data_IF_457065221484
#
_entry.id   IF_457065221484
#
_cell.length_a   1.000
_cell.length_b   1.000
_cell.length_c   1.000
_cell.angle_alpha   90.00
_cell.angle_beta   90.00
_cell.angle_gamma   90.00
#
_symmetry.space_group_name_H-M   'P 1'
#
loop_
_entity.id
_entity.type
_entity.pdbx_description
1 polymer ?
#
# COMPACT_ATOMS: atom_id res chain seq x y z
N UNK A 1 -24.14 -36.11 25.04
CA UNK A 1 -24.68 -34.80 26.02
C UNK A 1 -23.63 -33.90 26.24
N UNK A 2 -22.80 -34.08 27.06
CA UNK A 2 -21.51 -33.17 27.35
C UNK A 2 -20.38 -32.55 26.01
N UNK A 3 -20.11 -33.73 25.57
CA UNK A 3 -19.55 -34.03 24.06
C UNK A 3 -20.42 -33.42 22.72
N UNK A 4 -21.58 -33.54 22.95
CA UNK A 4 -22.82 -33.15 21.96
C UNK A 4 -22.66 -31.67 21.87
N UNK A 5 -22.96 -31.21 23.40
CA UNK A 5 -23.12 -30.06 23.45
C UNK A 5 -21.82 -28.98 23.41
N UNK A 6 -20.67 -29.22 23.41
CA UNK A 6 -19.37 -28.95 22.97
C UNK A 6 -19.42 -28.64 21.28
N UNK A 7 -19.64 -30.02 20.73
CA UNK A 7 -19.49 -29.72 19.19
C UNK A 7 -20.29 -29.18 18.68
N UNK A 8 -21.39 -28.97 19.09
CA UNK A 8 -22.88 -27.87 18.89
C UNK A 8 -22.42 -26.45 19.03
N UNK A 9 -21.29 -26.43 20.26
CA UNK A 9 -20.92 -24.72 20.32
C UNK A 9 -20.42 -24.36 19.80
N UNK A 10 -19.38 -25.54 19.56
CA UNK A 10 -17.79 -24.91 18.10
C UNK A 10 -18.50 -24.85 16.91
N UNK A 11 -19.56 -25.71 16.47
CA UNK A 11 -20.21 -25.44 15.31
C UNK A 11 -21.18 -24.19 15.04
N UNK A 12 -21.86 -23.70 16.07
CA UNK A 12 -22.15 -22.18 16.05
C UNK A 12 -21.61 -20.96 16.44
N UNK A 13 -20.34 -21.41 16.82
CA UNK A 13 -19.44 -20.33 16.72
C UNK A 13 -18.45 -20.10 15.58
N UNK A 14 -17.99 -21.40 14.80
CA UNK A 14 -17.40 -20.84 13.78
C UNK A 14 -18.48 -20.54 12.63
N UNK A 15 -19.53 -20.97 12.50
CA UNK A 15 -20.81 -20.32 11.55
C UNK A 15 -21.06 -19.12 11.98
N UNK A 16 -20.95 -18.82 13.13
CA UNK A 16 -21.34 -17.18 13.98
C UNK A 16 -20.35 -16.66 12.81
N UNK A 17 -18.62 -17.00 13.28
CA UNK A 17 -17.29 -16.54 12.58
C UNK A 17 -17.92 -16.13 11.37
N UNK A 18 -18.05 -16.87 10.23
CA UNK A 18 -18.15 -17.25 8.94
C UNK A 18 -19.30 -16.11 8.46
N UNK A 19 -19.77 -15.96 9.15
CA UNK A 19 -21.46 -14.90 8.88
C UNK A 19 -21.27 -13.56 9.07
N UNK A 20 -20.12 -13.47 10.24
CA UNK A 20 -19.59 -12.22 10.10
C UNK A 20 -18.35 -11.44 9.56
N UNK A 21 -17.40 -12.67 9.31
CA UNK A 21 -16.60 -12.91 7.73
C UNK A 21 -16.88 -11.63 6.65
N UNK A 22 -18.23 -12.63 6.48
CA UNK A 22 -19.13 -12.82 5.21
C UNK A 22 -19.67 -11.49 5.00
N UNK A 23 -20.47 -10.73 5.78
CA UNK A 23 -21.07 -9.66 6.32
C UNK A 23 -20.23 -8.19 6.47
N UNK A 24 -18.95 -8.88 6.33
CA UNK A 24 -17.61 -7.51 6.75
C UNK A 24 -17.47 -7.73 5.25
N UNK A 25 -17.45 -8.80 4.40
CA UNK A 25 -16.95 -8.72 3.16
C UNK A 25 -17.82 -7.93 1.92
N UNK A 26 -19.37 -8.35 2.59
CA UNK A 26 -20.14 -7.62 1.53
C UNK A 26 -20.23 -6.08 1.97
N UNK A 27 -20.39 -5.68 3.15
CA UNK A 27 -20.16 -4.48 3.55
C UNK A 27 -19.05 -4.07 2.64
N UNK A 28 -17.62 -4.29 2.88
CA UNK A 28 -16.22 -4.12 2.02
C UNK A 28 -16.39 -3.21 0.61
N UNK A 29 -17.49 -4.54 -0.13
CA UNK A 29 -17.28 -4.63 -1.71
C UNK A 29 -18.79 -3.39 -2.13
N UNK A 30 -19.50 -3.39 -1.09
CA UNK A 30 -20.55 -2.39 -1.28
C UNK A 30 -19.75 -0.74 -1.21
N UNK A 31 -18.74 -0.91 -0.70
CA UNK A 31 -18.32 0.31 0.03
C UNK A 31 -17.24 0.76 -1.27
N UNK A 32 -17.08 -0.55 -1.63
CA UNK A 32 -16.06 -0.17 -2.72
C UNK A 32 -16.49 -0.10 -4.04
N UNK A 33 -17.64 -0.34 -4.44
CA UNK A 33 -18.05 -0.32 -5.86
C UNK A 33 -18.53 1.29 -5.56
N UNK A 34 -18.65 1.77 -4.64
CA UNK A 34 -19.39 3.26 -4.48
C UNK A 34 -18.32 3.87 -4.61
N UNK A 35 -17.00 3.83 -3.69
CA UNK A 35 -15.71 4.35 -3.48
C UNK A 35 -15.38 4.29 -5.10
N UNK A 36 -15.48 3.25 -6.42
CA UNK A 36 -14.81 3.83 -7.44
C UNK A 36 -15.49 4.54 -8.12
N UNK A 37 -16.49 4.75 -7.77
CA UNK A 37 -17.61 6.17 -9.06
C UNK A 37 -17.03 7.52 -8.53
N UNK A 38 -16.87 7.47 -6.94
CA UNK A 38 -16.97 8.68 -6.39
C UNK A 38 -15.36 9.20 -6.77
N UNK A 39 -14.47 8.08 -6.48
CA UNK A 39 -13.14 8.61 -6.71
C UNK A 39 -12.50 8.83 -7.97
N UNK A 40 -13.72 8.53 -9.45
CA UNK A 40 -13.50 8.71 -10.36
C UNK A 40 -14.37 10.46 -11.06
N UNK A 41 -14.92 10.45 -10.21
CA UNK A 41 -15.76 11.33 -9.99
C UNK A 41 -14.85 12.64 -9.79
N UNK A 42 -13.98 12.58 -8.59
CA UNK A 42 -13.21 13.88 -8.04
C UNK A 42 -11.71 13.56 -8.66
N UNK A 43 -11.47 12.65 -9.48
CA UNK A 43 -10.06 12.74 -10.09
C UNK A 43 -10.57 13.23 -11.49
N UNK A 44 -11.56 13.49 -11.79
CA UNK A 44 -12.14 14.42 -12.84
C UNK A 44 -11.74 16.11 -12.86
N UNK A 45 -12.77 16.36 -11.97
CA UNK A 45 -12.28 17.91 -11.65
C UNK A 45 -10.82 18.27 -11.31
N UNK A 46 -10.16 17.11 -10.16
CA UNK A 46 -8.91 17.41 -9.58
C UNK A 46 -7.61 17.82 -11.35
N UNK A 47 -8.05 16.86 -12.14
CA UNK A 47 -6.87 16.42 -13.01
C UNK A 47 -7.08 17.62 -13.87
N UNK A 48 -8.53 18.16 -13.99
CA UNK A 48 -8.81 19.50 -15.23
C UNK A 48 -8.30 20.75 -14.17
N UNK A 49 -8.28 20.63 -12.69
CA UNK A 49 -7.59 21.63 -12.00
C UNK A 49 -6.00 21.84 -12.13
N UNK A 50 -5.48 21.02 -11.83
CA UNK A 50 -3.78 20.41 -11.78
C UNK A 50 -3.03 20.83 -12.98
N UNK A 51 -4.16 20.55 -14.38
CA UNK A 51 -3.58 21.19 -15.52
C UNK A 51 -3.74 22.40 -15.85
N UNK A 52 -4.89 23.24 -14.92
CA UNK A 52 -4.60 24.69 -15.26
C UNK A 52 -3.66 25.48 -14.41
N UNK A 53 -3.46 24.57 -13.32
CA UNK A 53 -2.00 25.66 -12.29
C UNK A 53 -0.52 24.73 -12.96
N UNK A 54 -0.24 23.24 -13.73
CA UNK A 54 0.35 23.29 -14.66
C UNK A 54 0.56 24.61 -15.99
N UNK A 55 -0.04 25.03 -16.40
CA UNK A 55 -0.02 25.64 -17.82
C UNK A 55 0.15 27.17 -16.89
N UNK A 56 -0.43 27.69 -15.89
CA UNK A 56 0.32 28.69 -15.24
C UNK A 56 1.60 28.94 -14.97
N UNK A 57 1.97 27.40 -14.18
CA UNK A 57 3.41 27.80 -13.96
C UNK A 57 4.51 27.38 -14.85
N UNK A 58 3.73 26.87 -16.48
CA UNK A 58 4.81 27.60 -17.52
C UNK A 58 5.03 29.11 -18.24
N UNK A 59 3.90 29.92 -17.54
CA UNK A 59 4.54 31.17 -17.68
C UNK A 59 5.20 32.46 -16.77
N UNK A 60 5.90 33.29 -17.06
CA UNK A 60 6.73 34.30 -16.02
C UNK A 60 5.64 34.78 -15.38
N UNK A 61 6.06 34.53 -14.05
CA UNK A 61 5.54 35.08 -12.53
C UNK A 61 6.67 35.06 -11.53
N UNK A 62 6.02 35.29 -10.21
CA UNK A 62 7.27 36.20 -9.59
C UNK A 62 7.39 34.68 -8.69
N UNK A 63 8.05 34.48 -7.85
CA UNK A 63 9.11 33.49 -7.43
C UNK A 63 7.85 33.14 -6.17
N UNK A 64 7.55 33.43 -5.83
CA UNK A 64 6.11 33.92 -4.43
C UNK A 64 5.29 33.24 -5.25
N UNK A 65 4.38 33.62 -6.30
CA UNK A 65 3.30 32.66 -7.09
C UNK A 65 3.67 31.43 -7.38
N UNK A 66 5.00 30.98 -8.34
CA UNK A 66 5.63 30.07 -8.10
C UNK A 66 5.30 29.20 -7.26
N UNK A 67 6.03 29.48 -6.28
CA UNK A 67 5.69 28.75 -4.97
C UNK A 67 4.15 28.26 -4.62
N UNK A 68 3.65 29.08 -4.26
CA UNK A 68 2.11 28.63 -4.11
C UNK A 68 1.41 27.98 -5.27
N UNK A 69 1.52 28.05 -6.50
CA UNK A 69 1.11 27.13 -7.40
C UNK A 69 1.77 25.64 -7.36
N UNK A 70 3.36 25.30 -6.96
CA UNK A 70 3.89 24.38 -6.51
C UNK A 70 3.03 23.68 -5.24
N UNK A 71 2.97 24.63 -4.26
CA UNK A 71 2.07 23.44 -2.68
C UNK A 71 0.74 23.67 -3.27
N UNK A 72 0.40 24.06 -4.18
CA UNK A 72 -1.28 23.56 -4.90
C UNK A 72 -1.25 22.39 -5.58
N UNK A 73 -0.25 21.77 -6.61
CA UNK A 73 -0.01 20.89 -6.93
C UNK A 73 -0.15 19.49 -5.98
N UNK A 74 1.09 19.99 -5.31
CA UNK A 74 1.41 18.84 -4.04
C UNK A 74 -0.28 18.63 -3.30
N UNK A 75 -0.74 19.49 -3.12
CA UNK A 75 -1.66 19.37 -2.12
C UNK A 75 -2.92 18.59 -2.85
N UNK A 76 -2.82 18.67 -4.31
CA UNK A 76 -3.60 17.98 -5.40
C UNK A 76 -3.32 16.23 -5.63
N UNK A 77 -1.97 16.51 -5.77
CA UNK A 77 -1.07 15.04 -5.53
C UNK A 77 -1.60 14.43 -4.41
N UNK A 78 -1.84 14.98 -3.11
CA UNK A 78 -2.06 14.07 -1.96
C UNK A 78 -3.23 13.55 -1.92
N UNK A 79 -4.38 14.43 -1.96
CA UNK A 79 -5.95 13.99 -2.25
C UNK A 79 -5.74 12.80 -3.56
N UNK A 80 -4.76 12.79 -4.36
CA UNK A 80 -5.13 11.74 -5.37
C UNK A 80 -4.32 10.83 -4.77
N UNK A 81 -3.17 10.60 -4.03
CA UNK A 81 -3.09 9.46 -3.17
C UNK A 81 -4.12 9.05 -2.38
N UNK A 82 -4.67 9.82 -1.72
CA UNK A 82 -6.07 9.34 -0.48
C UNK A 82 -6.92 8.71 -1.38
N UNK A 83 -7.69 9.24 -2.13
CA UNK A 83 -8.79 8.53 -3.08
C UNK A 83 -8.01 7.20 -3.56
N UNK A 84 -6.75 6.66 -4.11
CA UNK A 84 -6.16 5.61 -4.29
C UNK A 84 -5.97 4.69 -3.46
N UNK A 85 -5.34 5.27 -2.53
CA UNK A 85 -5.44 4.40 -0.89
C UNK A 85 -6.74 3.69 -0.90
N UNK A 86 -7.88 4.65 -0.56
CA UNK A 86 -9.53 4.50 -0.26
C UNK A 86 -10.15 3.15 -1.55
N UNK A 87 -9.68 3.53 -2.51
CA UNK A 87 -9.94 2.86 -3.85
C UNK A 87 -9.58 1.69 -3.48
N UNK A 88 -7.98 1.15 -3.04
CA UNK A 88 -7.43 -0.24 -2.97
C UNK A 88 -8.42 -0.99 -1.81
N UNK A 89 -8.59 -0.28 -0.95
CA UNK A 89 -9.70 -1.27 -0.16
C UNK A 89 -11.03 -1.63 -0.48
N UNK A 90 -11.24 -1.09 -1.60
CA UNK A 90 -12.56 -1.36 -2.36
C UNK A 90 -12.61 -2.30 -3.42
N UNK A 91 -12.13 -2.13 -4.18
CA UNK A 91 -11.52 -3.19 -5.09
C UNK A 91 -10.57 -3.85 -5.22
N UNK A 92 -10.35 -4.97 -4.50
CA UNK A 92 -8.86 -5.91 -5.14
C UNK A 92 -8.93 -5.66 -6.81
N UNK A 93 -8.13 -5.74 -7.28
CA UNK A 93 -8.12 -5.84 -8.68
C UNK A 93 -8.47 -6.95 -9.07
N UNK A 94 -9.44 -7.43 -9.58
CA UNK A 94 -9.43 -8.71 -9.97
C UNK A 94 -8.84 -8.77 -11.39
N UNK A 95 -7.39 -8.70 -11.44
CA UNK A 95 -6.50 -8.60 -12.57
C UNK A 95 -6.63 -10.37 -12.48
N UNK A 96 -6.33 -10.87 -13.95
CA UNK A 96 -5.68 -12.43 -14.22
C UNK A 96 -4.69 -12.59 -13.59
N UNK A 97 -5.02 -13.44 -12.97
CA UNK A 97 -3.57 -14.33 -12.31
C UNK A 97 -3.09 -14.85 -13.19
N UNK A 98 -1.81 -14.43 -13.13
CA UNK A 98 -0.71 -14.77 -14.32
C UNK A 98 1.07 -15.43 -13.24
N UNK A 99 1.67 -15.81 -13.82
CA UNK A 99 2.71 -16.34 -13.35
C UNK A 99 3.69 -14.99 -13.78
N UNK A 100 4.28 -14.80 -12.41
CA UNK A 100 5.16 -13.06 -12.45
C UNK A 100 6.58 -14.21 -12.32
N UNK A 101 7.56 -13.53 -12.71
CA UNK A 101 8.88 -13.63 -11.96
C UNK A 101 9.14 -12.67 -10.82
N UNK A 102 9.81 -13.38 -9.88
CA UNK A 102 9.67 -12.89 -8.36
C UNK A 102 10.91 -11.76 -8.68
N UNK A 103 11.88 -12.56 -9.23
CA UNK A 103 13.76 -11.78 -9.52
C UNK A 103 13.20 -10.35 -10.51
N UNK A 104 12.43 -10.79 -11.39
CA UNK A 104 12.04 -9.33 -12.07
C UNK A 104 11.25 -8.20 -11.80
N UNK A 105 10.15 -8.58 -10.46
CA UNK A 105 9.07 -7.97 -9.68
C UNK A 105 10.17 -7.56 -8.51
N UNK A 106 11.27 -8.24 -8.01
CA UNK A 106 12.03 -7.36 -6.99
C UNK A 106 13.18 -6.47 -7.61
N UNK A 107 13.81 -6.36 -8.45
CA UNK A 107 14.24 -5.50 -9.14
C UNK A 107 13.19 -4.26 -9.26
N UNK A 108 12.46 -4.58 -10.20
CA UNK A 108 11.68 -3.48 -10.71
C UNK A 108 11.14 -2.74 -9.67
N UNK A 109 10.43 -3.12 -8.68
CA UNK A 109 10.14 -2.49 -6.73
C UNK A 109 11.44 -2.21 -6.81
N UNK A 110 12.45 -2.27 -6.50
CA UNK A 110 13.91 -2.31 -5.61
C UNK A 110 13.93 -0.65 -6.59
N UNK A 111 14.15 -0.86 -7.68
CA UNK A 111 14.91 0.09 -8.61
C UNK A 111 13.92 1.57 -8.39
N UNK A 112 12.62 1.41 -8.60
CA UNK A 112 11.48 1.88 -8.33
C UNK A 112 11.47 2.93 -6.39
N UNK A 113 11.70 2.37 -5.68
CA UNK A 113 11.99 3.04 -4.49
C UNK A 113 13.19 3.36 -4.06
N UNK A 114 14.23 3.03 -5.21
CA UNK A 114 15.67 3.62 -4.84
C UNK A 114 15.20 5.38 -5.29
N UNK A 115 14.91 5.47 -6.06
CA UNK A 115 14.16 7.22 -6.56
C UNK A 115 13.75 7.67 -5.39
N UNK A 116 12.52 7.11 -4.39
CA UNK A 116 12.03 7.61 -3.66
C UNK A 116 13.34 8.21 -2.40
N UNK A 117 13.63 6.56 -1.92
CA UNK A 117 14.72 6.65 -1.15
C UNK A 117 15.82 7.59 -1.32
N UNK A 118 16.71 8.28 -2.12
CA UNK A 118 16.66 9.41 -2.72
C UNK A 118 16.11 11.10 -2.76
N UNK A 119 15.24 10.46 -2.60
CA UNK A 119 15.18 12.14 -2.20
C UNK A 119 14.21 12.23 -0.64
N UNK A 120 14.20 10.96 0.43
CA UNK A 120 14.42 10.83 1.63
C UNK A 120 15.98 11.26 2.18
N UNK A 121 16.56 11.48 2.92
CA UNK A 121 17.54 11.42 3.81
C UNK A 121 18.21 10.23 3.72
N UNK A 122 19.73 9.84 3.60
CA UNK A 122 20.51 8.93 3.92
C UNK A 122 20.46 7.74 3.54
N UNK A 123 19.48 7.18 2.97
CA UNK A 123 18.87 5.49 3.22
C UNK A 123 19.66 4.58 1.99
N UNK A 124 20.15 3.19 2.52
CA UNK A 124 20.96 2.63 1.73
C UNK A 124 20.06 1.44 1.38
N UNK A 125 20.09 1.28 0.37
CA UNK A 125 18.93 0.01 -0.09
C UNK A 125 19.75 -1.31 -0.83
N UNK A 126 19.41 -2.20 -0.25
CA UNK A 126 20.17 -4.05 -1.16
C UNK A 126 19.28 -4.75 -1.30
N UNK A 127 19.03 -5.09 -2.24
CA UNK A 127 18.57 -6.37 -2.58
C UNK A 127 19.19 -7.55 -2.65
N UNK A 128 18.70 -9.25 -2.51
CA UNK A 128 19.31 -10.16 -2.60
C UNK A 128 18.35 -10.99 -3.24
N UNK A 129 18.91 -11.54 -4.02
CA UNK A 129 18.08 -12.86 -4.97
C UNK A 129 18.37 -14.43 -4.76
N UNK A 130 18.08 -15.06 -3.68
CA UNK A 130 18.68 -16.77 -3.76
C UNK A 130 18.44 -17.21 -3.83
N UNK A 131 16.95 -17.35 -4.89
CA UNK A 131 16.41 -18.26 -5.61
C UNK A 131 15.56 -17.49 -6.60
N UNK A 132 15.39 -18.20 -8.15
CA UNK A 132 14.40 -17.93 -8.94
C UNK A 132 12.95 -18.39 -8.44
N UNK A 133 12.58 -17.86 -8.40
CA UNK A 133 11.30 -17.61 -8.17
C UNK A 133 10.17 -17.60 -9.10
N UNK A 134 9.42 -18.35 -9.47
CA UNK A 134 7.97 -18.10 -10.32
C UNK A 134 6.52 -17.86 -9.03
N UNK A 135 5.50 -16.93 -9.24
CA UNK A 135 4.71 -16.86 -8.09
C UNK A 135 2.96 -16.95 -8.99
N UNK A 136 2.42 -17.29 -8.99
CA UNK A 136 0.94 -17.39 -9.64
C UNK A 136 0.40 -16.13 -9.02
N UNK A 137 -0.02 -15.30 -9.69
CA UNK A 137 -0.84 -14.49 -8.65
C UNK A 137 -1.36 -12.96 -9.46
N UNK A 138 -1.52 -11.76 -8.80
CA UNK A 138 -1.89 -10.35 -9.81
C UNK A 138 -1.07 -9.81 -9.46
N UNK A 139 0.22 -9.28 -10.89
CA UNK A 139 0.89 -8.74 -11.04
C UNK A 139 0.96 -7.08 -10.35
N UNK A 140 0.01 -6.79 -10.82
CA UNK A 140 -0.55 -5.21 -10.05
C UNK A 140 -0.65 -5.22 -8.50
N UNK A 141 -1.29 -6.04 -8.13
CA UNK A 141 -1.70 -6.24 -6.40
C UNK A 141 -0.42 -6.26 -5.86
N UNK A 142 0.30 -7.51 -5.88
CA UNK A 142 2.04 -7.97 -5.53
C UNK A 142 2.91 -6.60 -5.71
N UNK A 143 3.14 -5.78 -6.95
CA UNK A 143 3.95 -5.17 -6.81
C UNK A 143 3.84 -3.80 -6.15
N UNK A 144 2.04 -3.99 -5.69
CA UNK A 144 1.50 -2.77 -4.90
C UNK A 144 1.93 -3.15 -3.35
N UNK A 145 1.84 -4.22 -2.85
CA UNK A 145 1.84 -4.81 -1.36
C UNK A 145 3.35 -4.50 -1.30
N UNK A 146 4.29 -4.83 -2.16
CA UNK A 146 5.71 -4.61 -2.10
C UNK A 146 6.19 -3.34 -1.90
N UNK A 147 5.48 -2.27 -2.76
CA UNK A 147 5.71 -1.08 -2.55
C UNK A 147 5.32 -0.58 -1.37
N UNK A 148 4.32 -0.81 -1.01
CA UNK A 148 3.95 -0.21 0.72
C UNK A 148 4.45 -0.81 1.51
N UNK A 149 4.74 -1.30 1.84
CA UNK A 149 5.97 -2.22 2.47
C UNK A 149 7.02 -1.51 2.70
N UNK A 150 7.94 -1.67 1.59
CA UNK A 150 8.85 -1.13 1.57
C UNK A 150 8.93 0.60 1.73
N UNK A 151 7.81 1.36 1.12
CA UNK A 151 7.50 2.85 1.60
C UNK A 151 7.47 3.23 3.07
N UNK A 152 6.42 2.12 4.05
CA UNK A 152 6.97 2.24 5.23
C UNK A 152 7.69 2.18 5.87
N UNK A 153 9.06 1.05 5.36
CA UNK A 153 10.47 0.66 6.09
C UNK A 153 11.31 2.19 5.88
N UNK A 154 11.34 2.66 4.53
CA UNK A 154 11.64 4.40 4.07
C UNK A 154 10.94 5.30 5.29
N UNK A 155 9.99 5.63 5.40
CA UNK A 155 9.40 6.50 6.28
C UNK A 155 9.31 6.16 7.40
N UNK A 156 9.87 5.07 8.51
CA UNK A 156 10.32 4.81 9.48
C UNK A 156 11.54 5.25 9.97
N UNK A 157 12.79 5.37 8.65
CA UNK A 157 13.78 5.75 9.13
C UNK A 157 14.14 7.29 8.66
N UNK A 158 13.80 7.97 9.51
CA UNK A 158 13.79 9.77 9.60
C UNK A 158 14.78 10.03 9.54
N UNK A 159 16.24 9.57 10.06
CA UNK A 159 17.54 9.69 10.04
C UNK A 159 18.09 9.38 8.86
N UNK A 160 17.57 8.70 8.07
CA UNK A 160 18.62 7.58 7.14
C UNK A 160 18.50 6.41 7.75
N UNK A 161 19.05 4.70 6.90
CA UNK A 161 19.32 4.03 7.44
C UNK A 161 19.55 2.53 6.37
N UNK A 162 19.12 1.65 6.58
CA UNK A 162 19.52 0.21 5.46
C UNK A 162 18.21 -0.05 5.41
N UNK A 163 17.44 -0.41 4.21
CA UNK A 163 16.11 -1.00 3.65
C UNK A 163 16.86 -2.25 3.02
N UNK A 164 16.19 -3.55 2.92
CA UNK A 164 16.65 -4.68 2.35
C UNK A 164 16.05 -5.59 1.79
N UNK A 165 15.59 -6.00 0.84
CA UNK A 165 14.86 -6.99 0.52
C UNK A 165 14.91 -8.24 0.02
N UNK A 166 15.23 -9.56 0.38
CA UNK A 166 15.29 -10.84 -0.07
C UNK A 166 14.63 -11.50 -0.60
N UNK A 167 14.78 -12.15 -1.67
CA UNK A 167 13.32 -13.06 -2.41
C UNK A 167 14.25 -14.60 -2.15
N UNK A 168 13.58 -15.21 -1.22
CA UNK A 168 14.15 -17.04 -1.17
C UNK A 168 12.77 -17.53 -0.90
N UNK A 169 13.11 -19.18 -1.79
CA UNK A 169 12.25 -19.93 -1.75
C UNK A 169 11.69 -20.91 -0.56
N UNK A 170 11.07 -21.05 0.04
CA UNK A 170 10.37 -21.92 0.98
C UNK A 170 9.52 -22.77 1.06
N UNK A 171 9.75 -24.44 0.75
CA UNK A 171 9.03 -24.79 -0.28
C UNK A 171 8.23 -24.98 -1.28
N UNK A 172 7.03 -24.86 -1.19
CA UNK A 172 5.85 -24.30 -2.56
C UNK A 172 5.86 -23.10 -2.93
N UNK A 173 6.84 -21.70 -1.60
CA UNK A 173 6.21 -20.32 -1.14
C UNK A 173 7.07 -19.63 -1.80
N UNK A 174 7.56 -18.63 -2.57
CA UNK A 174 7.74 -17.92 -2.89
C UNK A 174 8.06 -16.57 -1.41
N UNK A 175 9.12 -16.22 -0.71
CA UNK A 175 8.90 -15.28 0.33
C UNK A 175 9.69 -14.06 -0.03
N UNK A 176 9.05 -12.92 0.51
CA UNK A 176 9.99 -11.64 0.17
C UNK A 176 10.20 -11.48 1.89
N UNK A 177 11.50 -10.75 2.12
CA UNK A 177 11.81 -10.99 3.48
C UNK A 177 12.11 -9.23 2.92
N UNK A 178 11.53 -8.29 3.99
CA UNK A 178 11.60 -6.78 3.51
C UNK A 178 12.26 -6.47 5.11
N UNK A 179 13.48 -5.91 5.27
CA UNK A 179 13.92 -5.20 6.79
C UNK A 179 14.90 -4.12 6.59
N UNK A 180 13.87 -3.29 7.61
CA UNK A 180 14.49 -1.62 7.77
C UNK A 180 15.20 -1.61 9.02
N UNK A 181 15.86 -0.61 8.76
CA UNK A 181 16.71 -0.11 10.82
C UNK A 181 16.14 1.22 11.17
N UNK A 182 14.62 1.34 11.25
CA UNK A 182 14.35 2.38 11.61
C UNK A 182 13.48 2.81 12.60
N UNK A 183 12.39 2.70 13.08
CA UNK A 183 12.25 3.10 14.84
C UNK A 183 11.66 2.08 15.50
N UNK A 184 10.99 0.95 14.68
CA UNK A 184 10.60 -0.33 14.69
C UNK A 184 8.85 -0.08 14.80
N UNK A 185 8.67 -0.59 15.94
CA UNK A 185 7.34 -0.79 16.28
C UNK A 185 7.13 -1.46 18.34
N UNK A 186 6.19 -0.94 18.71
CA UNK A 186 6.13 -1.99 19.91
C UNK A 186 4.84 -3.12 20.28
N UNK A 187 4.50 -4.02 20.76
CA UNK A 187 4.22 -4.88 20.96
C UNK A 187 2.15 -4.42 20.68
N UNK A 188 1.64 -3.42 21.20
CA UNK A 188 0.47 -2.86 21.02
C UNK A 188 0.52 -2.26 19.44
N UNK A 189 1.47 -1.63 19.03
CA UNK A 189 1.38 -0.92 17.67
C UNK A 189 1.22 -1.97 16.93
N UNK A 190 2.16 -3.42 16.75
CA UNK A 190 2.31 -4.54 16.21
C UNK A 190 0.96 -5.25 15.84
N UNK A 191 0.23 -5.35 17.12
CA UNK A 191 -1.00 -5.84 16.96
C UNK A 191 -1.95 -5.64 16.49
N UNK A 192 -1.88 -4.04 16.02
CA UNK A 192 -3.05 -2.69 15.19
C UNK A 192 -2.65 -2.69 13.54
N UNK A 193 -1.11 -3.33 13.29
CA UNK A 193 -0.64 -3.08 12.03
C UNK A 193 -2.08 -3.90 11.06
N UNK A 194 -1.79 -3.04 10.14
CA UNK A 194 -2.77 -3.22 9.16
C UNK A 194 -4.51 -3.49 9.67
N UNK A 195 -4.89 -2.69 10.75
CA UNK A 195 -5.90 -2.28 10.82
C UNK A 195 -6.46 -1.18 9.71
N UNK A 196 -7.07 -0.79 9.17
CA UNK A 196 -7.34 0.51 8.31
C UNK A 196 -7.35 1.90 9.27
N UNK A 197 -7.24 2.72 8.40
CA UNK A 197 -7.12 4.08 9.24
C UNK A 197 -6.06 4.12 10.32
N UNK A 198 -5.28 2.99 11.00
CA UNK A 198 -4.41 2.81 12.15
C UNK A 198 -3.11 3.82 11.43
N UNK A 199 -2.24 4.54 11.82
CA UNK A 199 -1.05 4.97 11.28
C UNK A 199 -0.11 5.51 12.07
N UNK A 200 0.85 5.44 12.72
CA UNK A 200 2.28 5.91 13.67
C UNK A 200 2.29 7.43 12.72
N UNK A 201 1.90 7.85 11.90
CA UNK A 201 2.64 8.94 10.81
C UNK A 201 1.49 9.87 11.07
N UNK A 202 2.12 10.99 11.25
CA UNK A 202 1.03 12.48 11.26
C UNK A 202 0.86 12.98 9.65
N UNK A 203 1.13 12.12 8.97
CA UNK A 203 0.45 12.54 7.57
C UNK A 203 0.07 11.30 6.73
N UNK A 204 0.06 9.87 7.02
CA UNK A 204 -0.53 8.79 6.88
C UNK A 204 -1.90 8.24 6.68
N UNK A 205 -2.29 7.96 6.11
CA UNK A 205 -3.89 7.02 5.63
C UNK A 205 -4.28 6.06 6.53
N UNK A 206 -2.63 5.33 6.87
CA UNK A 206 -3.25 3.76 7.38
C UNK A 206 -3.61 2.62 6.55
N UNK A 207 -3.88 3.14 5.20
CA UNK A 207 -4.37 2.02 3.78
C UNK A 207 -3.42 1.59 3.18
N UNK A 208 -1.84 1.87 3.52
CA UNK A 208 -1.48 1.44 2.79
C UNK A 208 -0.72 -0.17 2.93
#
# INVERSE_FOLDING_TARGET
MLEEAINTMEDIFERTKLQQELQRAEKMNAIGQLAASVAHEIRNPMTVVKGFLQIFLSKEMSEEDHMYLKLMIEELNRAETIINDYLSLAKPDVGKLVIIDGSEMTEQVMDLMSSYAMMSKNISMHTEIKDQVKIRGNKSELKQVLINILKNGIEAMGDGGKLSMTLEKQGDFGVFVIKDTGIGMTAEELSRLGTAFYSLKERGTGMG
#
